data_IF_867091690249
#
_entry.id   IF_867091690249
#
_cell.length_a   1.000
_cell.length_b   1.000
_cell.length_c   1.000
_cell.angle_alpha   90.00
_cell.angle_beta   90.00
_cell.angle_gamma   90.00
#
_symmetry.space_group_name_H-M   'P 1'
#
loop_
_entity.id
_entity.type
_entity.pdbx_description
1 polymer ?
#
# COMPACT_ATOMS: atom_id res chain seq x y z
N UNK A 1 20.21 1.09 -21.26
CA UNK A 1 18.73 1.46 -21.21
C UNK A 1 18.29 -0.19 -22.16
N UNK A 2 17.71 -0.86 -21.66
CA UNK A 2 17.11 -2.22 -21.80
C UNK A 2 15.98 -1.69 -22.01
N UNK A 3 15.52 -2.00 -24.20
CA UNK A 3 14.17 -2.10 -24.57
C UNK A 3 13.05 -2.93 -24.30
N UNK A 4 13.85 -3.80 -23.54
CA UNK A 4 12.77 -6.16 -23.34
C UNK A 4 12.19 -5.71 -21.91
N UNK A 5 13.25 -4.55 -20.96
CA UNK A 5 12.50 -4.32 -19.32
C UNK A 5 11.43 -3.23 -19.54
N UNK A 6 11.17 -2.58 -20.95
CA UNK A 6 10.17 -1.60 -20.77
C UNK A 6 8.79 -2.13 -21.73
N UNK A 7 7.60 -1.38 -21.46
CA UNK A 7 6.50 -1.08 -22.23
C UNK A 7 5.89 -0.18 -22.73
N UNK A 8 5.06 -0.38 -23.68
CA UNK A 8 4.20 0.98 -24.01
C UNK A 8 3.11 1.68 -23.06
N UNK A 9 2.94 2.94 -22.41
CA UNK A 9 2.34 3.94 -21.63
C UNK A 9 1.19 4.17 -22.01
N UNK A 10 1.68 4.48 -23.44
CA UNK A 10 -0.04 5.02 -24.46
C UNK A 10 -1.41 4.30 -23.85
N UNK A 11 -2.25 5.05 -23.36
CA UNK A 11 -3.43 4.15 -23.12
C UNK A 11 -4.39 3.98 -23.92
N UNK A 12 -4.00 4.71 -25.39
CA UNK A 12 -4.47 3.88 -26.71
C UNK A 12 -3.94 2.94 -27.65
N UNK A 13 -2.79 2.57 -27.19
CA UNK A 13 -2.06 1.75 -27.59
C UNK A 13 -2.34 -0.04 -27.56
N UNK A 14 -2.54 -0.92 -28.41
CA UNK A 14 -3.15 -2.14 -28.17
C UNK A 14 -1.63 -2.99 -27.37
N UNK A 15 -0.70 -2.55 -27.59
CA UNK A 15 0.81 -2.91 -26.91
C UNK A 15 1.17 -2.17 -25.00
N UNK A 16 -0.48 -1.50 -24.85
CA UNK A 16 0.13 -0.85 -23.46
C UNK A 16 0.26 -1.78 -22.64
N UNK A 17 1.03 -2.02 -21.47
CA UNK A 17 1.56 -2.65 -20.45
C UNK A 17 2.15 -3.67 -20.13
N UNK A 18 2.73 -4.36 -22.04
CA UNK A 18 3.04 -5.70 -22.18
C UNK A 18 4.25 -5.68 -22.52
N UNK A 19 5.31 -6.14 -21.56
CA UNK A 19 6.47 -6.40 -21.35
C UNK A 19 6.49 -7.64 -22.73
N UNK A 20 8.12 -8.21 -22.88
CA UNK A 20 8.83 -8.52 -24.14
C UNK A 20 8.00 -8.97 -25.40
N UNK A 21 7.58 -7.76 -25.65
CA UNK A 21 6.73 -7.67 -27.23
C UNK A 21 7.50 -7.38 -28.47
N UNK A 22 8.93 -7.21 -27.62
CA UNK A 22 9.81 -6.23 -28.67
C UNK A 22 9.54 -5.13 -29.23
N UNK A 23 8.59 -4.72 -28.98
CA UNK A 23 7.78 -3.19 -29.61
C UNK A 23 8.40 -2.65 -29.31
N UNK A 24 9.70 -2.12 -28.11
CA UNK A 24 10.04 -0.83 -27.50
C UNK A 24 11.54 -0.98 -28.02
N UNK A 25 11.98 0.10 -28.96
CA UNK A 25 13.16 0.59 -29.29
C UNK A 25 13.86 2.04 -28.47
N UNK A 26 15.29 1.89 -28.23
CA UNK A 26 15.84 2.97 -28.07
C UNK A 26 15.60 4.41 -29.09
N UNK A 27 14.88 4.94 -28.05
CA UNK A 27 14.95 6.47 -29.54
C UNK A 27 16.09 7.56 -29.07
N UNK A 28 16.25 7.60 -27.74
CA UNK A 28 17.09 8.63 -27.77
C UNK A 28 18.14 8.46 -26.23
N UNK A 29 19.95 8.03 -26.45
CA UNK A 29 20.39 7.33 -25.73
C UNK A 29 20.57 8.98 -24.77
N UNK A 30 21.06 9.55 -25.22
CA UNK A 30 21.37 11.08 -24.43
C UNK A 30 20.19 12.26 -23.35
N UNK A 31 18.96 11.55 -24.10
CA UNK A 31 17.80 11.90 -23.30
C UNK A 31 16.97 10.81 -22.68
N UNK A 32 17.43 9.81 -22.49
CA UNK A 32 17.13 7.90 -21.97
C UNK A 32 15.62 8.45 -22.19
N UNK A 33 15.49 8.23 -23.92
CA UNK A 33 13.53 7.57 -23.99
C UNK A 33 13.76 6.88 -25.18
N UNK A 34 12.69 6.17 -24.84
CA UNK A 34 12.06 5.06 -25.62
C UNK A 34 11.33 5.18 -26.54
N UNK A 35 10.55 4.44 -27.78
CA UNK A 35 9.37 4.64 -28.55
C UNK A 35 9.17 3.51 -28.87
N UNK A 36 8.07 3.31 -28.40
CA UNK A 36 6.82 2.20 -29.10
C UNK A 36 6.37 2.62 -30.84
N UNK A 37 7.45 1.07 -31.19
CA UNK A 37 6.84 0.91 -32.76
C UNK A 37 5.78 1.12 -33.04
N UNK A 38 4.49 0.24 -32.33
CA UNK A 38 3.44 -0.35 -32.35
C UNK A 38 2.62 1.27 -32.83
N UNK A 39 2.79 2.12 -31.58
CA UNK A 39 1.57 3.30 -31.47
C UNK A 39 2.81 4.52 -32.30
N UNK A 40 4.39 4.57 -32.25
CA UNK A 40 5.22 5.84 -32.81
C UNK A 40 5.26 6.45 -31.33
N UNK A 41 4.85 6.77 -30.61
CA UNK A 41 4.76 7.76 -29.49
C UNK A 41 6.24 7.31 -28.69
N UNK A 42 6.95 8.48 -28.59
CA UNK A 42 8.46 8.04 -27.43
C UNK A 42 8.03 8.71 -25.80
N UNK A 43 8.42 8.04 -25.16
CA UNK A 43 8.30 8.08 -23.56
C UNK A 43 9.85 8.39 -22.78
N UNK A 44 10.19 8.76 -21.83
CA UNK A 44 11.34 8.82 -21.11
C UNK A 44 11.13 7.50 -20.29
N UNK A 45 13.00 7.30 -20.48
CA UNK A 45 13.03 5.91 -19.49
C UNK A 45 12.28 5.78 -17.89
N UNK A 46 12.14 6.67 -17.20
CA UNK A 46 11.50 7.52 -16.07
C UNK A 46 10.12 7.50 -16.24
N UNK A 47 9.53 6.99 -16.82
CA UNK A 47 7.85 7.30 -17.38
C UNK A 47 7.20 6.19 -16.04
N UNK A 48 6.57 6.80 -15.61
CA UNK A 48 5.61 6.50 -14.20
C UNK A 48 6.29 5.80 -13.22
N UNK A 49 7.63 6.29 -13.01
CA UNK A 49 8.64 6.15 -11.92
C UNK A 49 8.48 7.10 -10.61
N UNK A 50 9.17 7.24 -9.39
CA UNK A 50 9.34 8.39 -9.04
C UNK A 50 9.97 9.23 -9.67
N UNK A 51 11.01 9.14 -10.53
CA UNK A 51 11.72 10.05 -10.83
C UNK A 51 11.26 10.71 -11.69
N UNK A 52 9.93 10.09 -12.38
CA UNK A 52 9.64 11.36 -13.97
C UNK A 52 9.44 12.62 -13.30
N UNK A 53 10.22 13.43 -14.55
CA UNK A 53 10.11 15.14 -14.73
C UNK A 53 10.83 15.76 -13.39
N UNK A 54 11.53 14.84 -12.46
CA UNK A 54 12.17 15.33 -11.70
C UNK A 54 13.51 16.74 -11.69
N UNK A 55 13.63 17.56 -11.83
CA UNK A 55 14.72 18.67 -11.49
C UNK A 55 15.98 18.19 -11.22
N UNK A 56 15.99 17.33 -10.04
CA UNK A 56 16.96 17.21 -9.16
C UNK A 56 18.09 15.90 -9.80
N UNK A 57 18.74 15.80 -9.29
CA UNK A 57 19.54 14.34 -10.00
C UNK A 57 18.81 13.09 -8.84
N UNK A 58 18.97 11.79 -9.48
CA UNK A 58 18.31 10.84 -9.43
C UNK A 58 19.27 10.15 -8.05
N UNK A 59 20.25 10.49 -8.35
CA UNK A 59 21.72 9.84 -6.77
C UNK A 59 20.90 10.80 -5.60
N UNK A 60 20.88 11.74 -5.44
CA UNK A 60 20.18 12.97 -4.44
C UNK A 60 19.10 12.22 -3.82
N UNK A 61 17.85 12.51 -4.99
CA UNK A 61 16.55 11.83 -4.77
C UNK A 61 16.73 10.34 -3.73
N UNK A 62 17.43 9.47 -4.60
CA UNK A 62 17.93 7.80 -4.13
C UNK A 62 18.02 7.81 -2.60
N UNK A 63 19.54 8.92 -2.18
CA UNK A 63 19.96 9.31 -0.95
C UNK A 63 18.83 9.60 0.33
N UNK A 64 18.16 10.89 -0.33
CA UNK A 64 16.96 10.99 0.54
C UNK A 64 16.14 10.07 1.14
N UNK A 65 15.41 9.80 0.33
CA UNK A 65 14.29 8.27 0.16
C UNK A 65 15.09 7.21 1.12
N UNK A 66 16.57 6.73 0.80
CA UNK A 66 17.14 5.91 1.64
C UNK A 66 17.07 6.12 3.24
N UNK A 67 17.56 7.43 3.38
CA UNK A 67 17.63 8.08 4.59
C UNK A 67 16.39 7.83 5.43
N UNK A 68 15.05 8.31 4.55
CA UNK A 68 13.76 8.44 5.22
C UNK A 68 13.02 7.11 5.55
N UNK A 69 13.65 5.58 4.72
CA UNK A 69 13.19 4.47 4.78
C UNK A 69 14.09 4.11 6.40
N UNK A 70 15.35 4.64 7.03
CA UNK A 70 16.34 4.08 7.78
C UNK A 70 15.38 4.97 9.35
N UNK A 71 14.24 5.95 8.91
CA UNK A 71 13.93 6.91 10.19
C UNK A 71 14.64 7.69 10.60
N UNK A 72 15.83 8.51 9.12
CA UNK A 72 16.29 9.87 9.31
C UNK A 72 15.19 11.23 9.24
N UNK A 73 15.22 11.97 10.52
CA UNK A 73 14.59 12.72 10.94
C UNK A 73 14.57 13.64 9.51
N UNK A 74 13.11 14.26 8.77
CA UNK A 74 12.97 15.45 7.47
C UNK A 74 13.96 16.40 7.67
N UNK A 75 13.62 16.98 9.14
CA UNK A 75 14.59 17.96 9.49
C UNK A 75 16.03 17.93 9.48
N UNK A 76 16.75 16.95 9.76
CA UNK A 76 18.03 16.21 9.64
C UNK A 76 18.54 16.74 8.07
N UNK A 77 17.47 15.71 7.41
CA UNK A 77 17.57 15.91 5.93
C UNK A 77 17.99 17.24 5.09
N UNK A 78 17.15 17.84 5.76
CA UNK A 78 16.58 19.85 5.28
C UNK A 78 18.24 20.07 5.30
N UNK A 79 18.14 20.38 6.87
CA UNK A 79 19.86 20.54 7.28
C UNK A 79 21.05 20.14 6.64
N UNK A 80 20.94 18.92 5.81
CA UNK A 80 22.41 18.18 5.70
C UNK A 80 22.40 18.63 3.99
N UNK A 81 21.21 18.90 3.18
CA UNK A 81 20.87 19.06 1.52
C UNK A 81 20.65 20.01 1.54
N UNK A 82 20.15 21.03 2.19
CA UNK A 82 19.65 22.41 1.75
C UNK A 82 18.91 22.34 1.11
N UNK A 83 17.23 21.29 1.13
CA UNK A 83 16.46 20.83 0.37
C UNK A 83 15.32 21.52 1.13
N UNK A 84 14.03 22.05 0.45
CA UNK A 84 13.05 22.26 0.81
C UNK A 84 12.07 21.24 1.23
N UNK A 85 11.48 21.38 2.28
CA UNK A 85 10.90 20.47 3.29
C UNK A 85 9.91 19.55 2.25
N UNK A 86 8.70 20.51 1.58
CA UNK A 86 7.35 20.47 0.66
C UNK A 86 7.80 19.22 -0.14
N UNK A 87 9.56 19.63 -1.04
CA UNK A 87 10.29 18.94 -2.42
C UNK A 87 10.00 17.34 -1.42
N UNK A 88 11.11 17.26 -0.14
CA UNK A 88 11.26 16.07 -0.10
C UNK A 88 9.64 15.26 0.39
N UNK A 89 9.02 15.80 0.65
CA UNK A 89 7.51 15.13 1.77
C UNK A 89 7.28 14.96 -0.02
N UNK A 90 7.11 16.10 -1.08
CA UNK A 90 6.66 15.02 -2.60
C UNK A 90 7.12 13.60 -2.94
N UNK A 91 8.57 13.91 -2.75
CA UNK A 91 9.38 12.72 -3.28
C UNK A 91 8.67 11.09 -2.18
N UNK A 92 8.60 11.43 -1.28
CA UNK A 92 8.26 10.30 -0.27
C UNK A 92 6.91 9.91 -1.03
N UNK A 93 6.21 11.11 -0.85
CA UNK A 93 4.75 10.54 -1.64
C UNK A 93 4.52 10.25 -2.90
N UNK A 94 5.52 10.48 -3.84
CA UNK A 94 5.78 9.60 -5.09
C UNK A 94 6.63 8.02 -4.53
N UNK A 95 7.31 8.18 -3.93
CA UNK A 95 8.02 6.99 -4.09
C UNK A 95 7.14 5.43 -2.83
N UNK A 96 6.30 6.38 -2.12
CA UNK A 96 5.34 5.41 -1.27
C UNK A 96 4.45 4.96 -2.36
N UNK A 97 3.76 5.55 -3.58
CA UNK A 97 2.67 5.64 -4.24
C UNK A 97 3.04 3.92 -5.43
N UNK A 98 4.83 4.57 -5.99
CA UNK A 98 5.08 3.53 -6.37
C UNK A 98 4.90 2.67 -5.58
N UNK A 99 5.40 2.43 -4.54
CA UNK A 99 5.92 1.39 -3.50
C UNK A 99 4.56 0.45 -3.33
N UNK A 100 3.53 1.23 -3.08
CA UNK A 100 2.19 0.31 -2.96
C UNK A 100 1.94 -0.56 -4.84
N UNK A 101 2.15 0.50 -5.20
CA UNK A 101 2.08 -0.21 -6.95
C UNK A 101 2.84 -1.52 -7.37
N UNK A 102 4.21 -1.47 -6.86
CA UNK A 102 5.06 -2.79 -6.74
C UNK A 102 4.81 -3.77 -6.00
N UNK A 103 4.14 -3.24 -4.74
CA UNK A 103 3.86 -4.27 -3.61
C UNK A 103 2.82 -5.25 -4.45
N UNK A 104 1.65 -4.31 -4.46
CA UNK A 104 0.87 -5.14 -5.08
C UNK A 104 0.82 -5.90 -6.31
N UNK A 105 2.06 -5.84 -7.30
CA UNK A 105 2.13 -6.34 -8.47
C UNK A 105 3.05 -7.60 -7.42
N UNK A 106 4.41 -7.47 -7.16
CA UNK A 106 5.36 -8.29 -6.79
C UNK A 106 4.97 -9.40 -5.66
N UNK A 107 4.33 -8.86 -4.52
CA UNK A 107 3.83 -9.29 -3.12
C UNK A 107 2.37 -10.36 -3.02
N UNK A 108 1.73 -9.40 -3.82
CA UNK A 108 0.10 -9.55 -3.80
C UNK A 108 -0.75 -10.51 -5.09
N UNK A 109 0.47 -10.81 -5.93
CA UNK A 109 0.23 -11.55 -7.23
C UNK A 109 0.06 -13.51 -6.91
N UNK A 110 -0.05 -13.85 -5.57
CA UNK A 110 -0.77 -15.00 -5.06
C UNK A 110 0.75 -16.46 -5.08
N UNK A 111 1.65 -15.61 -5.04
CA UNK A 111 2.74 -16.61 -5.11
C UNK A 111 3.66 -16.95 -3.91
N UNK A 112 3.25 -16.41 -3.09
CA UNK A 112 3.94 -16.64 -1.68
C UNK A 112 3.58 -18.06 -0.96
N UNK A 113 4.41 -18.48 -0.66
CA UNK A 113 4.18 -19.74 0.61
C UNK A 113 4.14 -19.58 1.90
N UNK A 114 2.95 -18.85 2.77
CA UNK A 114 2.68 -18.47 3.68
C UNK A 114 3.34 -19.92 4.93
N UNK A 115 3.27 -20.55 5.13
CA UNK A 115 3.20 -21.58 5.89
C UNK A 115 2.14 -21.22 7.55
N UNK A 116 2.91 -20.46 7.73
CA UNK A 116 2.61 -19.50 9.14
C UNK A 116 2.64 -17.72 9.11
N UNK A 117 1.65 -17.47 9.37
CA UNK A 117 1.57 -15.97 9.16
C UNK A 117 1.24 -15.57 10.75
N UNK A 118 1.55 -14.46 11.17
CA UNK A 118 1.48 -13.37 11.98
C UNK A 118 0.98 -12.08 11.70
N UNK A 119 0.01 -11.29 12.67
CA UNK A 119 -0.51 -10.00 12.30
C UNK A 119 -1.10 -9.40 13.52
N UNK A 120 -0.88 -7.75 13.47
CA UNK A 120 -1.04 -7.11 14.81
C UNK A 120 -1.27 -5.56 14.08
N UNK A 121 -1.84 -4.76 14.94
CA UNK A 121 -1.90 -3.37 14.91
C UNK A 121 -1.50 -2.96 15.53
N UNK A 122 -0.92 -1.64 14.83
CA UNK A 122 -0.13 -0.15 15.39
C UNK A 122 -0.93 0.25 15.38
N UNK A 123 -0.91 1.94 16.87
CA UNK A 123 -1.75 2.64 17.42
C UNK A 123 -0.49 3.66 16.53
N UNK A 124 -1.15 4.73 16.25
CA UNK A 124 -0.36 5.61 15.04
C UNK A 124 -0.88 6.76 15.73
N UNK A 125 -0.30 8.29 16.59
CA UNK A 125 -0.94 9.47 16.60
C UNK A 125 -0.54 10.19 15.35
N UNK A 126 -2.14 10.78 15.18
CA UNK A 126 -2.28 12.06 14.06
C UNK A 126 -2.61 13.62 14.75
N UNK A 127 -2.53 14.68 13.96
CA UNK A 127 -2.32 15.63 14.52
C UNK A 127 -4.08 16.08 14.79
N UNK A 128 -4.94 15.34 14.30
CA UNK A 128 -6.83 15.69 14.46
C UNK A 128 -7.22 14.46 15.18
N UNK A 129 -6.83 13.27 14.50
CA UNK A 129 -7.21 11.57 14.39
C UNK A 129 -6.41 10.88 15.03
N UNK A 130 -6.49 9.66 15.74
CA UNK A 130 -5.93 8.16 15.73
C UNK A 130 -6.00 7.70 14.48
N UNK A 131 -4.93 7.19 14.25
CA UNK A 131 -4.81 5.81 13.18
C UNK A 131 -4.54 5.02 13.51
N UNK A 132 -4.81 3.66 13.03
CA UNK A 132 -4.61 1.95 13.51
C UNK A 132 -3.76 1.64 12.07
N UNK A 133 -2.32 1.33 12.40
CA UNK A 133 -2.03 0.20 10.91
C UNK A 133 -1.68 -0.84 11.15
N UNK A 134 -2.66 -1.80 10.57
CA UNK A 134 -2.54 -3.19 10.55
C UNK A 134 -1.69 -3.78 9.93
N UNK A 135 -0.99 -4.79 10.17
CA UNK A 135 0.30 -5.65 9.41
C UNK A 135 0.12 -7.09 9.55
N UNK A 136 0.34 -7.70 8.31
CA UNK A 136 1.07 -9.20 8.20
C UNK A 136 1.86 -9.18 7.74
N UNK A 137 2.54 -10.60 8.37
CA UNK A 137 3.91 -11.31 7.76
C UNK A 137 3.79 -12.59 7.60
N UNK A 138 4.95 -13.41 6.73
CA UNK A 138 5.30 -14.37 6.43
C UNK A 138 6.05 -14.96 7.11
N UNK A 139 6.10 -15.67 8.61
CA UNK A 139 6.62 -15.91 9.11
C UNK A 139 8.36 -16.45 9.01
N UNK A 140 7.97 -17.37 8.10
CA UNK A 140 9.20 -18.61 7.61
C UNK A 140 10.06 -17.81 6.95
N UNK A 141 9.32 -16.53 5.96
CA UNK A 141 10.12 -15.56 5.07
C UNK A 141 10.75 -14.25 6.03
N UNK A 142 10.23 -14.24 6.64
CA UNK A 142 9.77 -12.93 7.64
C UNK A 142 9.46 -11.52 6.62
N UNK A 143 8.28 -11.86 5.31
CA UNK A 143 8.30 -11.19 4.39
C UNK A 143 7.37 -10.60 5.27
N UNK A 144 7.08 -9.17 4.63
CA UNK A 144 5.77 -7.88 5.15
C UNK A 144 4.93 -8.53 4.10
N UNK A 145 3.81 -8.93 4.61
CA UNK A 145 2.73 -9.25 3.46
C UNK A 145 1.64 -8.06 2.89
N UNK A 146 1.68 -7.19 3.63
CA UNK A 146 1.30 -5.97 3.79
C UNK A 146 1.10 -4.91 4.55
N UNK A 147 -0.08 -3.96 4.51
CA UNK A 147 -0.60 -2.98 5.72
C UNK A 147 -1.71 -2.25 5.26
N UNK A 148 -2.86 -1.65 6.29
CA UNK A 148 -3.49 -1.42 5.98
C UNK A 148 -3.95 0.01 7.09
N UNK A 149 -3.92 1.22 6.81
CA UNK A 149 -4.16 2.19 7.64
C UNK A 149 -5.55 2.64 7.84
N UNK A 150 -5.95 3.09 9.04
CA UNK A 150 -7.63 3.31 8.83
C UNK A 150 -7.35 4.36 10.61
N UNK A 151 -8.36 5.17 10.11
CA UNK A 151 -8.83 5.84 11.60
C UNK A 151 -9.81 5.00 12.24
N UNK A 152 -9.88 3.86 12.35
CA UNK A 152 -10.97 3.16 12.89
C UNK A 152 -9.97 1.55 13.35
N UNK A 153 -10.05 1.39 14.40
CA UNK A 153 -9.94 -0.22 15.07
C UNK A 153 -10.84 -0.78 14.79
N UNK A 154 -11.57 -1.86 13.06
CA UNK A 154 -12.54 -2.09 13.21
C UNK A 154 -12.14 -3.40 12.33
N UNK A 155 -13.56 -4.03 11.86
CA UNK A 155 -13.82 -5.66 11.79
C UNK A 155 -13.02 -5.18 9.76
N UNK A 156 -13.63 -4.01 9.46
CA UNK A 156 -12.85 -3.51 7.95
C UNK A 156 -11.65 -3.59 7.77
N UNK A 157 -11.20 -2.84 8.31
CA UNK A 157 -9.35 -3.01 8.66
C UNK A 157 -9.04 -4.05 8.89
N UNK A 158 -9.27 -4.88 9.81
CA UNK A 158 -8.71 -6.29 9.44
C UNK A 158 -9.76 -7.15 8.41
N UNK A 159 -10.59 -7.14 8.08
CA UNK A 159 -10.90 -7.92 6.83
C UNK A 159 -10.00 -7.51 5.62
N UNK A 160 -9.70 -6.01 5.34
CA UNK A 160 -9.07 -5.47 3.94
C UNK A 160 -7.59 -6.01 4.70
N UNK A 161 -7.28 -6.15 5.53
CA UNK A 161 -5.43 -7.03 5.96
C UNK A 161 -5.55 -8.41 5.70
N UNK A 162 -6.30 -9.24 5.71
CA UNK A 162 -6.96 -10.24 6.04
C UNK A 162 -7.27 -10.76 4.10
N UNK A 163 -7.55 -9.81 3.23
CA UNK A 163 -7.83 -10.20 2.24
C UNK A 163 -6.78 -9.71 1.39
N UNK A 164 -5.58 -9.13 1.74
CA UNK A 164 -4.29 -8.85 1.05
C UNK A 164 -3.66 -10.03 1.31
N UNK A 165 -3.35 -10.77 2.81
CA UNK A 165 -3.05 -11.82 2.89
C UNK A 165 -3.49 -12.90 1.70
N UNK A 166 -4.73 -13.27 1.99
CA UNK A 166 -5.19 -14.28 0.79
C UNK A 166 -4.98 -13.95 -0.42
N UNK A 167 -4.49 -12.66 -1.24
CA UNK A 167 -4.11 -12.93 -2.02
C UNK A 167 -2.93 -13.26 -2.67
N UNK A 168 -2.17 -12.66 -1.39
CA UNK A 168 -0.37 -13.24 -1.67
C UNK A 168 -0.25 -14.83 -1.55
N UNK A 169 -1.25 -15.19 -0.93
CA UNK A 169 -0.68 -16.84 -0.90
C UNK A 169 -0.57 -17.85 -1.74
N UNK A 170 0.34 -18.19 -2.28
CA UNK A 170 -0.25 -19.21 -3.45
C UNK A 170 -0.86 -20.63 -2.68
N UNK A 171 -1.36 -21.06 -1.68
CA UNK A 171 -1.83 -21.61 -1.17
C UNK A 171 -2.65 -21.47 -0.16
N UNK A 172 -3.60 -22.17 0.44
CA UNK A 172 -4.61 -21.58 1.56
C UNK A 172 -4.58 -22.53 2.62
N UNK A 173 -3.58 -23.20 2.76
CA UNK A 173 -3.01 -24.30 3.64
C UNK A 173 -1.80 -23.85 4.61
N UNK A 174 -2.42 -22.65 5.64
CA UNK A 174 -1.26 -22.28 6.41
C UNK A 174 -2.10 -22.23 7.88
N UNK A 175 -0.57 -21.95 9.02
CA UNK A 175 -1.46 -21.36 10.00
C UNK A 175 -1.37 -20.15 10.48
N UNK A 176 -1.87 -19.04 11.55
CA UNK A 176 -1.87 -17.69 11.59
C UNK A 176 -2.47 -17.80 12.95
N UNK A 177 -1.20 -17.25 13.26
CA UNK A 177 -1.35 -16.36 15.12
C UNK A 177 -1.84 -15.28 15.06
N UNK A 178 -2.50 -14.52 15.72
CA UNK A 178 -2.96 -13.52 15.96
C UNK A 178 -3.09 -12.91 17.59
N UNK A 179 -3.50 -11.91 18.07
CA UNK A 179 -3.65 -11.37 19.30
C UNK A 179 -5.18 -11.95 19.58
N UNK A 180 -5.95 -11.37 20.96
CA UNK A 180 -7.02 -11.92 21.17
C UNK A 180 -8.31 -10.77 20.73
N UNK A 181 -7.74 -10.04 19.68
CA UNK A 181 -8.95 -9.03 18.82
C UNK A 181 -10.16 -10.13 18.22
N UNK A 182 -11.34 -10.67 18.52
CA UNK A 182 -12.39 -10.95 17.76
C UNK A 182 -12.28 -10.26 16.35
N UNK A 183 -11.83 -9.51 16.31
CA UNK A 183 -12.07 -8.89 14.38
C UNK A 183 -11.44 -9.90 13.51
N UNK A 184 -10.30 -10.53 14.46
CA UNK A 184 -9.22 -11.22 13.03
C UNK A 184 -10.37 -12.82 13.08
N UNK A 185 -10.53 -13.32 14.15
CA UNK A 185 -11.63 -14.72 14.26
C UNK A 185 -12.59 -14.26 13.03
N UNK A 186 -13.18 -13.10 13.04
CA UNK A 186 -14.53 -12.87 11.89
C UNK A 186 -14.00 -12.69 10.47
N UNK A 187 -12.92 -11.88 10.53
CA UNK A 187 -12.54 -11.74 9.36
C UNK A 187 -11.78 -12.92 8.37
N UNK A 188 -10.74 -13.68 8.92
CA UNK A 188 -10.44 -15.16 8.46
C UNK A 188 -11.57 -15.72 8.60
N UNK A 189 -12.53 -16.43 8.95
CA UNK A 189 -13.60 -17.07 8.84
C UNK A 189 -14.39 -16.11 7.90
N UNK A 190 -14.55 -15.06 7.01
CA UNK A 190 -15.65 -14.37 6.35
C UNK A 190 -15.16 -14.24 4.86
N UNK A 191 -13.03 -14.39 4.81
CA UNK A 191 -12.28 -13.91 3.87
C UNK A 191 -11.83 -15.45 3.16
N UNK A 192 -11.57 -16.27 4.26
CA UNK A 192 -11.56 -18.12 3.80
C UNK A 192 -12.66 -18.78 3.29
N UNK A 193 -13.17 -18.58 2.38
CA UNK A 193 -14.88 -19.24 1.98
C UNK A 193 -14.73 -19.15 0.39
N UNK A 194 -14.87 -20.17 -0.01
CA UNK A 194 -15.51 -20.29 -1.59
C UNK A 194 -16.60 -20.82 -1.61
N UNK A 195 -17.38 -20.63 -2.91
CA UNK A 195 -18.20 -20.54 -3.28
C UNK A 195 -18.47 -22.25 -3.49
N UNK A 196 -19.60 -22.95 -3.44
CA UNK A 196 -19.85 -24.74 -3.64
C UNK A 196 -21.28 -24.23 -4.41
N UNK A 197 -20.92 -24.34 -5.73
CA UNK A 197 -21.62 -24.78 -6.77
C UNK A 197 -22.91 -25.93 -6.69
N UNK A 198 -24.06 -25.75 -6.47
CA UNK A 198 -24.30 -27.48 -6.17
C UNK A 198 -25.31 -27.33 -7.08
N UNK A 199 -25.34 -26.71 -8.29
CA UNK A 199 -26.38 -27.14 -9.42
C UNK A 199 -27.53 -26.45 -9.93
N UNK A 200 -27.47 -26.40 -8.51
CA UNK A 200 -29.30 -25.22 -7.75
C UNK A 200 -29.62 -23.92 -8.31
N UNK A 201 -30.52 -23.21 -8.52
CA UNK A 201 -30.69 -21.90 -8.91
C UNK A 201 -30.24 -21.36 -7.74
N UNK A 202 -29.88 -20.06 -7.84
CA UNK A 202 -29.44 -19.18 -6.66
C UNK A 202 -27.79 -18.72 -5.96
N UNK A 203 -28.03 -17.98 -5.06
CA UNK A 203 -26.74 -17.80 -4.78
C UNK A 203 -25.58 -19.28 -3.93
N UNK A 204 -24.49 -19.25 -4.12
CA UNK A 204 -23.79 -20.70 -3.65
C UNK A 204 -23.32 -20.03 -2.34
N UNK A 205 -23.26 -21.51 -1.78
CA UNK A 205 -23.27 -21.66 -0.42
C UNK A 205 -21.62 -21.03 0.00
N UNK A 206 -21.14 -20.25 0.63
CA UNK A 206 -19.71 -20.15 1.22
C UNK A 206 -19.27 -21.30 1.87
N UNK A 207 -18.53 -22.47 1.50
CA UNK A 207 -18.38 -23.11 2.70
C UNK A 207 -16.12 -22.40 3.10
N UNK A 208 -15.66 -22.99 3.89
CA UNK A 208 -14.86 -22.69 4.35
C UNK A 208 -13.48 -23.25 3.82
N UNK A 209 -12.44 -22.85 3.32
CA UNK A 209 -11.25 -23.06 2.62
C UNK A 209 -10.85 -24.71 3.71
N UNK A 210 -10.28 -25.52 3.28
CA UNK A 210 -10.06 -26.43 3.83
C UNK A 210 -8.04 -26.16 4.32
N UNK A 211 -7.66 -26.53 5.64
CA UNK A 211 -6.35 -26.74 6.35
C UNK A 211 -5.80 -25.60 6.01
N UNK A 212 -6.66 -24.02 6.90
CA UNK A 212 -6.63 -22.68 7.25
C UNK A 212 -6.21 -23.11 8.65
N UNK A 213 -5.55 -23.25 9.60
CA UNK A 213 -5.39 -22.75 11.15
C UNK A 213 -5.13 -21.56 11.68
N UNK A 214 -6.03 -21.67 12.78
CA UNK A 214 -5.76 -20.01 13.37
C UNK A 214 -5.99 -20.57 15.36
N UNK A 215 -4.82 -19.91 15.78
CA UNK A 215 -4.17 -19.76 16.72
C UNK A 215 -4.21 -18.15 17.37
N UNK A 216 -5.01 -17.90 18.26
CA UNK A 216 -4.88 -16.71 18.96
C UNK A 216 -4.16 -16.72 20.36
N UNK A 217 -3.35 -15.85 20.71
CA UNK A 217 -2.44 -15.82 21.71
C UNK A 217 -3.27 -14.31 22.54
N UNK A 218 -4.12 -14.75 23.82
CA UNK A 218 -5.09 -13.81 24.57
C UNK A 218 -3.93 -13.27 25.71
N UNK A 219 -3.47 -11.81 25.72
CA UNK A 219 -2.41 -11.37 27.10
C UNK A 219 -3.52 -10.88 27.88
N UNK A 220 -3.48 -11.26 29.49
CA UNK A 220 -4.40 -11.04 30.67
C UNK A 220 -3.53 -10.19 31.18
N UNK A 221 -4.15 -9.18 31.45
CA UNK A 221 -2.89 -7.32 32.34
C UNK A 221 -3.77 -7.22 33.68
N UNK A 222 -3.19 -6.89 34.60
CA UNK A 222 -3.66 -6.36 35.68
C UNK A 222 -2.84 -5.17 36.36
N UNK A 223 -3.69 -4.12 35.67
CA UNK A 223 -2.98 -2.98 35.76
C UNK A 223 -1.81 -2.96 34.35
N UNK A 224 -0.57 -2.67 34.95
CA UNK A 224 0.64 -2.35 33.90
C UNK A 224 1.47 -4.06 33.63
N UNK A 225 0.97 -5.08 34.62
CA UNK A 225 1.60 -6.35 34.30
C UNK A 225 0.98 -7.33 33.94
N UNK A 226 1.67 -8.28 33.30
CA UNK A 226 1.15 -9.26 32.36
C UNK A 226 1.13 -10.40 33.61
N UNK A 227 0.13 -10.97 33.87
CA UNK A 227 -0.52 -11.81 34.69
C UNK A 227 -0.70 -13.46 33.81
N UNK A 228 -0.93 -13.44 32.91
CA UNK A 228 -1.43 -14.69 32.44
C UNK A 228 -0.99 -14.75 30.58
N UNK A 229 -1.01 -15.92 30.05
CA UNK A 229 -1.14 -15.52 28.85
C UNK A 229 -1.94 -16.98 28.33
N UNK A 230 -2.58 -17.21 27.33
CA UNK A 230 -3.79 -18.11 26.65
C UNK A 230 -3.33 -18.32 25.82
N UNK A 231 -2.96 -19.80 25.29
CA UNK A 231 -3.19 -19.48 23.92
C UNK A 231 -4.18 -20.60 23.19
N UNK A 232 -5.26 -20.25 22.76
CA UNK A 232 -6.54 -20.41 22.17
C UNK A 232 -6.67 -21.00 20.58
N UNK A 233 -6.89 -22.30 20.12
CA UNK A 233 -7.33 -22.84 18.93
C UNK A 233 -8.53 -22.72 18.57
N UNK A 234 -8.35 -22.18 17.55
CA UNK A 234 -9.81 -21.39 17.06
C UNK A 234 -10.25 -22.61 15.75
N UNK A 235 -9.54 -22.51 14.79
CA UNK A 235 -9.62 -23.21 13.63
C UNK A 235 -8.52 -24.24 13.61
N UNK A 236 -8.73 -25.85 13.31
CA UNK A 236 -7.63 -26.93 13.35
C UNK A 236 -7.65 -27.38 14.96
N UNK A 237 -6.57 -28.16 15.35
CA UNK A 237 -6.40 -28.91 16.33
C UNK A 237 -5.13 -28.20 17.10
N UNK A 238 -4.82 -28.73 18.00
CA UNK A 238 -3.51 -28.78 18.57
C UNK A 238 -2.62 -29.00 17.98
N UNK A 239 -2.90 -30.48 17.69
CA UNK A 239 -1.59 -31.15 17.00
C UNK A 239 -1.24 -30.69 15.56
N UNK A 240 -2.06 -29.94 14.91
CA UNK A 240 -2.26 -29.71 13.51
C UNK A 240 -0.98 -28.66 13.60
N UNK A 241 -1.56 -27.93 14.38
CA UNK A 241 -0.55 -26.59 14.79
C UNK A 241 0.86 -26.65 15.02
N UNK A 242 1.03 -27.48 16.28
CA UNK A 242 2.34 -28.24 16.50
C UNK A 242 2.94 -28.75 15.16
N UNK A 243 2.43 -29.26 14.63
CA UNK A 243 2.96 -29.74 13.23
C UNK A 243 3.87 -28.96 12.30
N UNK A 244 2.57 -27.95 11.85
CA UNK A 244 3.02 -26.54 11.22
C UNK A 244 4.26 -26.23 11.93
N UNK A 245 4.04 -25.75 12.82
CA UNK A 245 5.30 -24.75 13.74
C UNK A 245 6.89 -25.55 13.99
N UNK A 246 6.71 -26.98 13.90
CA UNK A 246 7.97 -27.73 13.79
C UNK A 246 8.01 -27.74 12.40
N UNK A 247 7.23 -27.89 11.15
CA UNK A 247 7.86 -28.13 10.00
C UNK A 247 8.10 -26.48 9.47
N UNK A 248 7.59 -25.53 9.76
CA UNK A 248 8.52 -24.07 9.60
C UNK A 248 9.28 -23.88 10.35
N UNK A 249 10.33 -23.99 11.66
CA UNK A 249 10.88 -23.79 12.18
C UNK A 249 10.80 -22.55 13.01
N UNK A 250 9.20 -22.35 13.14
CA UNK A 250 8.58 -20.75 13.90
C UNK A 250 8.32 -20.88 15.04
N UNK A 251 8.72 -22.19 16.09
CA UNK A 251 8.26 -22.03 17.34
C UNK A 251 7.68 -23.08 17.79
N UNK A 252 7.59 -23.16 19.09
CA UNK A 252 6.95 -24.54 19.71
C UNK A 252 5.38 -24.38 20.41
N UNK A 253 4.76 -23.13 20.03
CA UNK A 253 3.53 -22.90 20.47
C UNK A 253 3.38 -21.54 19.77
N UNK A 254 1.54 -21.47 20.18
CA UNK A 254 1.46 -20.28 19.34
C UNK A 254 1.73 -18.78 19.63
N UNK A 255 2.34 -18.23 19.29
CA UNK A 255 2.77 -17.12 19.41
C UNK A 255 2.70 -15.44 18.48
N UNK A 256 3.10 -14.25 18.77
CA UNK A 256 2.99 -13.02 17.79
C UNK A 256 4.59 -12.62 18.19
N UNK A 257 5.74 -13.26 18.60
CA UNK A 257 6.82 -12.50 18.59
C UNK A 257 7.33 -12.21 17.63
N UNK A 258 7.22 -12.88 16.39
CA UNK A 258 7.92 -11.95 14.71
C UNK A 258 7.28 -11.01 14.32
N UNK A 259 5.58 -10.66 14.32
CA UNK A 259 5.01 -9.44 14.13
C UNK A 259 5.26 -8.52 14.96
N UNK A 260 6.03 -8.53 16.47
CA UNK A 260 6.16 -7.48 17.61
C UNK A 260 7.15 -7.29 16.97
N UNK A 261 8.05 -8.03 16.54
CA UNK A 261 9.80 -7.63 15.94
C UNK A 261 9.40 -6.61 14.60
N UNK A 262 8.39 -6.76 14.02
CA UNK A 262 8.94 -6.42 12.72
C UNK A 262 7.86 -5.25 12.96
N UNK A 263 6.85 -5.14 13.90
CA UNK A 263 6.19 -3.83 14.32
C UNK A 263 7.58 -2.84 14.88
N UNK A 264 8.01 -3.49 15.52
CA UNK A 264 9.57 -2.77 15.91
C UNK A 264 10.31 -1.62 15.20
N UNK A 265 10.70 -2.61 14.32
CA UNK A 265 11.36 -2.11 13.10
C UNK A 265 10.63 -1.35 12.11
N UNK A 266 9.56 -1.42 12.08
CA UNK A 266 8.40 -0.36 11.68
C UNK A 266 8.53 1.22 12.67
N UNK A 267 8.56 0.84 13.88
CA UNK A 267 8.95 2.20 14.55
C UNK A 267 9.98 2.70 14.74
N UNK A 268 11.06 1.96 14.01
CA UNK A 268 12.29 2.79 13.86
C UNK A 268 12.46 3.36 12.92
N UNK A 269 11.97 3.14 11.58
CA UNK A 269 11.69 3.20 10.23
C UNK A 269 10.23 4.46 9.98
N UNK A 270 9.72 4.58 11.10
CA UNK A 270 8.80 5.21 10.62
C UNK A 270 8.35 6.17 11.96
N UNK A 271 9.56 7.51 11.52
CA UNK A 271 8.73 8.27 12.96
C UNK A 271 7.59 9.00 13.73
N UNK A 272 6.58 8.56 12.69
CA UNK A 272 5.57 8.82 13.52
C UNK A 272 4.92 7.58 14.79
N UNK A 273 5.77 6.91 14.45
CA UNK A 273 5.21 5.48 15.26
C UNK A 273 6.09 5.46 16.63
N UNK A 274 7.53 6.29 16.54
CA UNK A 274 7.73 6.31 17.54
C UNK A 274 7.38 6.69 18.62
N UNK A 275 7.69 5.72 19.75
CA UNK A 275 7.08 6.27 21.12
C UNK A 275 7.61 7.22 22.13
N UNK A 276 6.65 8.59 21.94
CA UNK A 276 7.06 9.46 22.67
C UNK A 276 8.23 10.69 22.10
N UNK A 277 7.69 9.89 20.44
CA UNK A 277 8.80 10.95 19.27
C UNK A 277 7.54 11.88 19.19
N UNK A 278 7.93 13.27 18.50
CA UNK A 278 7.46 14.58 18.46
C UNK A 278 6.96 14.76 17.13
N UNK A 279 7.22 13.63 15.90
CA UNK A 279 6.59 13.27 14.37
C UNK A 279 5.40 13.17 14.59
N UNK A 280 4.52 14.07 14.13
CA UNK A 280 3.08 13.46 14.03
C UNK A 280 2.58 13.62 12.23
N UNK A 281 1.75 12.41 12.23
CA UNK A 281 1.31 12.26 10.68
C UNK A 281 -0.02 13.14 10.29
N UNK A 282 -0.11 13.98 9.17
CA UNK A 282 -0.76 14.75 8.85
C UNK A 282 -2.08 14.14 8.17
N UNK A 283 -2.09 12.66 7.58
CA UNK A 283 -3.04 12.27 6.94
C UNK A 283 -3.18 10.96 6.44
N UNK A 284 -3.79 10.02 6.83
CA UNK A 284 -4.23 8.47 6.02
C UNK A 284 -3.02 8.12 5.02
N UNK A 285 -3.42 8.95 3.93
CA UNK A 285 -2.33 8.78 2.52
C UNK A 285 -1.20 8.97 2.83
N UNK A 286 -0.47 9.82 3.50
CA UNK A 286 1.02 9.78 4.04
C UNK A 286 1.17 9.09 4.69
N UNK A 287 0.88 8.35 5.48
CA UNK A 287 0.96 7.35 6.50
C UNK A 287 1.38 5.99 5.50
N UNK A 288 0.03 5.64 4.97
CA UNK A 288 0.05 4.46 3.93
C UNK A 288 0.98 4.82 2.91
N UNK A 289 1.80 5.77 2.69
CA UNK A 289 2.81 5.70 1.31
C UNK A 289 3.81 5.54 2.09
N UNK A 290 4.46 5.91 2.83
CA UNK A 290 5.02 5.94 3.66
C UNK A 290 5.42 4.20 4.12
N UNK A 291 4.90 3.63 4.36
CA UNK A 291 4.58 2.07 5.14
C UNK A 291 4.73 1.46 4.11
N UNK A 292 3.94 1.76 2.64
CA UNK A 292 4.66 1.12 1.07
C UNK A 292 6.78 1.21 1.19
N UNK A 293 6.47 2.44 1.19
CA UNK A 293 8.20 2.59 0.63
C UNK A 293 9.10 1.73 1.87
N UNK A 294 9.00 2.09 3.17
CA UNK A 294 9.63 1.26 3.79
C UNK A 294 9.42 -0.02 3.86
N UNK A 295 8.12 -0.85 3.51
CA UNK A 295 8.00 -2.28 3.70
C UNK A 295 8.23 -2.69 2.59
N UNK A 296 8.74 -2.02 1.39
CA UNK A 296 8.89 -2.59 0.16
C UNK A 296 10.57 -2.92 0.30
N UNK A 297 11.25 -1.68 0.86
CA UNK A 297 12.53 -1.32 1.11
C UNK A 297 13.03 -2.67 2.17
N UNK A 298 12.09 -3.04 3.10
CA UNK A 298 12.25 -4.23 4.10
C UNK A 298 12.44 -5.46 3.21
N UNK A 299 11.23 -5.52 2.78
CA UNK A 299 11.25 -6.99 2.02
C UNK A 299 12.27 -7.20 0.87
N UNK A 300 13.08 -6.04 -0.03
CA UNK A 300 13.56 -6.25 -1.13
C UNK A 300 15.19 -5.82 -0.98
N UNK A 301 15.94 -5.14 -0.11
CA UNK A 301 16.81 -3.93 -0.20
C UNK A 301 17.56 -4.02 1.10
N UNK A 302 16.37 -4.81 2.42
CA UNK A 302 17.81 -5.10 3.76
C UNK A 302 17.61 -6.46 4.28
N UNK A 303 18.85 -6.45 4.23
CA UNK A 303 18.93 -8.59 4.64
C UNK A 303 18.48 -8.47 6.29
N UNK A 304 18.12 -9.98 6.51
CA UNK A 304 17.57 -10.45 7.56
C UNK A 304 18.38 -11.48 8.48
N UNK A 305 19.12 -10.67 9.23
CA UNK A 305 20.17 -11.92 9.96
C UNK A 305 19.74 -13.46 9.99
N UNK A 306 18.72 -13.10 10.37
CA UNK A 306 17.94 -14.75 11.04
C UNK A 306 17.43 -15.64 9.24
N UNK A 307 17.94 -15.04 7.95
CA UNK A 307 17.47 -15.61 7.00
C UNK A 307 18.73 -16.02 6.47
N UNK A 308 19.89 -15.89 6.92
CA UNK A 308 20.94 -16.24 6.27
C UNK A 308 21.12 -17.70 6.22
N UNK A 309 21.47 -17.54 5.00
CA UNK A 309 21.74 -19.51 4.38
C UNK A 309 23.30 -19.79 4.87
N UNK A 310 24.09 -20.78 4.55
CA UNK A 310 25.40 -21.60 4.24
C UNK A 310 25.64 -21.15 3.00
N UNK A 311 26.69 -20.46 2.80
CA UNK A 311 27.23 -20.55 1.62
C UNK A 311 27.79 -21.78 1.01
N UNK A 312 28.41 -21.87 0.23
CA UNK A 312 28.84 -23.36 -0.74
C UNK A 312 30.17 -23.33 -0.30
N UNK A 313 30.56 -24.37 0.08
CA UNK A 313 32.06 -25.19 0.47
C UNK A 313 32.41 -24.41 -0.75
N UNK A 314 33.80 -24.10 -0.75
CA UNK A 314 34.88 -22.51 -0.82
C UNK A 314 34.64 -21.67 -1.53
N UNK A 315 33.76 -21.15 -0.64
CA UNK A 315 33.54 -19.56 -0.53
C UNK A 315 34.19 -19.15 0.74
N UNK A 316 34.60 -17.51 0.38
CA UNK A 316 35.56 -16.98 1.71
C UNK A 316 34.50 -16.42 2.90
N UNK A 317 33.19 -16.21 2.53
CA UNK A 317 32.34 -16.45 3.41
C UNK A 317 31.47 -17.41 3.72
N UNK A 318 31.11 -17.70 5.39
CA UNK A 318 30.64 -18.70 5.68
C UNK A 318 28.76 -18.70 5.42
N UNK A 319 28.52 -17.81 5.11
CA UNK A 319 26.78 -17.11 5.26
C UNK A 319 26.56 -16.55 3.92
N UNK A 320 25.54 -16.73 3.26
CA UNK A 320 24.95 -15.35 2.64
C UNK A 320 24.03 -14.68 2.75
N UNK A 321 23.93 -13.44 2.78
CA UNK A 321 22.57 -12.63 3.65
C UNK A 321 21.65 -13.11 2.23
N UNK A 322 20.43 -13.03 3.14
CA UNK A 322 19.04 -12.82 2.17
C UNK A 322 18.32 -11.83 2.70
N UNK A 323 17.47 -10.85 1.97
CA UNK A 323 16.63 -10.69 2.13
C UNK A 323 15.13 -11.21 2.03
N UNK A 324 13.65 -10.78 2.95
CA UNK A 324 12.69 -11.30 3.12
C UNK A 324 12.06 -11.67 1.94
N UNK A 325 12.30 -11.09 0.69
CA UNK A 325 12.04 -11.60 -0.91
C UNK A 325 12.29 -12.55 -1.31
N UNK A 326 14.09 -12.90 -1.26
CA UNK A 326 14.52 -13.78 -1.70
C UNK A 326 14.45 -15.20 -0.84
N UNK A 327 14.20 -14.76 0.31
CA UNK A 327 13.63 -15.73 1.15
C UNK A 327 12.25 -16.84 1.26
N UNK A 328 11.38 -15.62 0.17
CA UNK A 328 9.93 -15.74 0.16
C UNK A 328 10.14 -16.46 -1.60
N UNK A 329 11.36 -16.39 -2.37
CA UNK A 329 11.84 -16.72 -3.60
C UNK A 329 11.03 -15.87 -4.62
N UNK A 330 10.55 -14.32 -4.13
CA UNK A 330 9.92 -13.59 -5.21
C UNK A 330 11.41 -12.68 -5.86
N UNK A 331 12.43 -12.75 -5.37
CA UNK A 331 13.80 -12.78 -6.20
C UNK A 331 14.99 -13.69 -6.01
N UNK A 332 16.10 -13.45 -6.98
CA UNK A 332 17.29 -14.62 -6.46
C UNK A 332 18.58 -12.97 -6.10
N UNK A 333 18.04 -12.14 -6.26
CA UNK A 333 19.19 -11.30 -5.17
C UNK A 333 19.01 -9.91 -4.30
N UNK A 334 18.99 -9.17 -3.61
CA UNK A 334 19.15 -7.94 -2.87
C UNK A 334 19.22 -6.95 -3.89
N UNK A 335 18.18 -6.24 -3.86
CA UNK A 335 17.79 -4.78 -4.75
C UNK A 335 18.04 -3.94 -3.68
N UNK A 336 18.61 -3.14 -5.20
CA UNK A 336 19.03 -1.60 -4.28
C UNK A 336 17.73 -0.73 -4.19
N UNK A 337 17.76 0.27 -3.63
CA UNK A 337 16.43 1.32 -3.79
C UNK A 337 16.68 1.87 -4.98
N UNK A 338 17.77 1.99 -5.84
CA UNK A 338 17.24 2.02 -7.11
C UNK A 338 17.00 1.45 -8.37
N UNK A 339 16.92 0.19 -8.32
CA UNK A 339 16.46 -1.03 -8.66
C UNK A 339 14.86 -1.14 -8.22
N UNK A 340 14.38 -0.96 -6.94
CA UNK A 340 13.33 -0.91 -6.58
C UNK A 340 12.24 0.27 -6.96
N UNK A 341 13.03 1.72 -6.99
CA UNK A 341 12.17 3.07 -7.37
C UNK A 341 12.10 2.65 -9.01
N UNK A 342 12.96 2.31 -9.63
CA UNK A 342 12.93 2.51 -10.84
C UNK A 342 12.39 0.87 -11.63
N UNK A 343 11.99 0.18 -11.09
CA UNK A 343 11.19 -0.73 -11.17
C UNK A 343 9.74 -0.90 -11.86
N UNK A 344 9.80 -1.21 -13.21
CA UNK A 344 8.05 -0.69 -14.13
C UNK A 344 7.07 -1.85 -13.79
N UNK A 345 6.24 -1.32 -13.61
CA UNK A 345 5.39 -1.81 -12.73
C UNK A 345 4.32 -1.67 -13.91
N UNK A 346 3.94 -3.10 -14.40
CA UNK A 346 2.76 -3.34 -15.15
C UNK A 346 1.79 -2.93 -15.41
N UNK A 347 1.00 -2.15 -16.60
CA UNK A 347 -0.50 -1.42 -16.54
C UNK A 347 -1.10 -2.85 -16.87
N UNK A 348 -2.39 -1.92 -16.29
CA UNK A 348 -3.25 -3.17 -16.67
C UNK A 348 -3.27 -3.20 -17.90
N UNK A 349 -4.25 -4.68 -18.74
CA UNK A 349 -3.96 -4.80 -20.45
C UNK A 349 -5.09 -3.81 -20.96
N UNK A 350 -4.54 -3.19 -21.70
CA UNK A 350 -5.57 -2.36 -22.42
C UNK A 350 -6.93 -3.45 -23.21
N UNK A 351 -8.00 -2.43 -22.89
CA UNK A 351 -9.32 -3.03 -23.45
C UNK A 351 -9.98 -1.99 -24.08
N UNK A 352 -10.12 -2.38 -25.18
CA UNK A 352 -10.88 -1.91 -26.36
C UNK A 352 -11.85 -0.79 -26.29
N UNK A 353 -12.11 0.58 -26.64
CA UNK A 353 -13.05 0.98 -25.84
C UNK A 353 -14.29 0.45 -27.02
N UNK A 354 -15.41 0.35 -25.09
CA UNK A 354 -16.93 -0.10 -26.14
C UNK A 354 -17.19 1.00 -26.88
N UNK A 355 -17.63 0.44 -28.35
CA UNK A 355 -18.09 1.54 -29.30
C UNK A 355 -19.54 1.81 -28.61
N UNK A 356 -19.27 2.93 -28.71
CA UNK A 356 -21.07 3.66 -28.05
C UNK A 356 -22.05 3.12 -28.92
N UNK A 357 -22.80 1.87 -29.16
CA UNK A 357 -23.78 1.76 -30.38
C UNK A 357 -24.58 3.43 -30.12
N UNK A 358 -23.92 4.14 -31.31
CA UNK A 358 -25.04 5.10 -31.57
C UNK A 358 -26.45 4.54 -31.78
N UNK A 359 -27.33 5.41 -30.67
CA UNK A 359 -28.59 4.85 -30.64
C UNK A 359 -28.82 5.09 -31.86
N UNK A 360 -29.98 4.62 -32.69
CA UNK A 360 -30.73 5.03 -33.92
C UNK A 360 -31.14 6.12 -33.90
N UNK A 361 -31.12 7.71 -34.52
CA UNK A 361 -31.62 8.98 -34.85
C UNK A 361 -32.91 8.32 -34.76
N UNK A 362 -34.07 8.08 -33.72
CA UNK A 362 -35.71 8.01 -33.96
C UNK A 362 -35.64 9.22 -34.87
N UNK A 363 -36.36 8.90 -36.49
CA UNK A 363 -36.68 10.15 -37.03
C UNK A 363 -37.88 10.30 -36.09
N UNK A 364 -38.40 11.60 -35.54
CA UNK A 364 -39.36 12.22 -35.18
C UNK A 364 -39.61 12.79 -36.40
N UNK A 365 -40.89 12.65 -37.16
CA UNK A 365 -41.27 13.83 -37.82
C UNK A 365 -41.79 14.89 -37.30
N UNK A 366 -41.33 15.96 -38.02
CA UNK A 366 -41.20 17.68 -37.18
C UNK A 366 -43.00 16.88 -37.08
N UNK A 367 -43.37 17.07 -36.02
CA UNK A 367 -45.40 17.47 -35.45
C UNK A 367 -45.49 18.60 -36.39
N UNK A 368 -46.42 18.95 -37.01
CA UNK A 368 -46.71 20.14 -37.60
C UNK A 368 -47.16 21.47 -36.38
N UNK A 369 -46.55 22.34 -36.41
CA UNK A 369 -46.82 23.69 -35.09
C UNK A 369 -48.09 24.20 -35.47
N UNK A 370 -48.73 24.24 -34.63
CA UNK A 370 -50.24 24.96 -34.92
C UNK A 370 -50.00 26.12 -34.84
N UNK A 371 -50.64 26.66 -35.97
CA UNK A 371 -50.49 27.97 -35.91
C UNK A 371 -51.35 29.00 -35.29
N UNK A 372 -51.32 29.21 -34.74
CA UNK A 372 -52.44 30.42 -33.60
C UNK A 372 -51.63 29.98 -32.13
N UNK A 373 -50.64 30.78 -32.13
CA UNK A 373 -50.75 31.53 -30.33
C UNK A 373 -50.19 32.71 -30.74
N UNK A 374 -51.04 33.62 -30.64
CA UNK A 374 -50.44 34.92 -30.27
C UNK A 374 -49.52 35.15 -29.02
N UNK A 375 -48.67 35.22 -28.98
CA UNK A 375 -47.04 36.24 -27.84
C UNK A 375 -48.08 36.84 -27.43
N UNK A 376 -48.27 37.27 -26.31
CA UNK A 376 -48.14 38.77 -25.71
C UNK A 376 -46.80 39.46 -25.92
N UNK A 377 -46.60 40.66 -26.25
CA UNK A 377 -45.70 41.38 -26.32
C UNK A 377 -45.57 41.68 -24.72
N UNK A 378 -44.01 40.99 -24.49
CA UNK A 378 -43.01 41.65 -22.97
C UNK A 378 -42.43 43.16 -23.29
N UNK A 379 -42.85 43.82 -22.66
CA UNK A 379 -42.20 45.25 -22.51
C UNK A 379 -41.09 44.93 -21.72
N UNK A 380 -39.68 45.52 -22.21
CA UNK A 380 -38.54 45.45 -21.58
C UNK A 380 -38.48 46.67 -20.04
N UNK A 381 -38.30 45.63 -19.47
CA UNK A 381 -38.14 46.61 -17.76
C UNK A 381 -36.50 46.61 -17.51
N UNK A 382 -37.01 47.82 -17.62
CA UNK A 382 -35.54 48.72 -17.07
C UNK A 382 -35.54 49.30 -15.80
N UNK A 383 -34.37 49.04 -14.65
CA UNK A 383 -34.38 49.44 -14.03
C UNK A 383 -34.88 48.87 -12.19
N UNK A 384 -33.53 48.01 -12.60
CA UNK A 384 -33.85 48.05 -10.39
C UNK A 384 -31.97 47.25 -10.07
N UNK A 385 -31.16 48.24 -10.88
CA UNK A 385 -29.30 48.07 -9.94
C UNK A 385 -29.80 48.92 -9.15
N UNK A 386 -29.72 49.13 -7.75
CA UNK A 386 -29.67 50.29 -7.04
C UNK A 386 -29.99 49.63 -5.53
N UNK A 387 -29.16 49.28 -4.51
CA UNK A 387 -29.28 48.80 -3.36
C UNK A 387 -29.01 47.44 -2.81
N UNK A 388 -27.19 47.53 -2.53
CA UNK A 388 -26.89 46.85 -1.51
C UNK A 388 -25.66 47.59 -1.46
N UNK A 389 -25.59 48.04 -0.97
CA UNK A 389 -24.40 48.74 -0.15
C UNK A 389 -24.34 49.63 0.94
N UNK A 390 -23.43 49.48 1.96
CA UNK A 390 -24.04 49.66 3.46
C UNK A 390 -24.37 48.66 4.12
N UNK A 391 -23.68 47.71 4.92
CA UNK A 391 -23.08 48.65 6.89
C UNK A 391 -22.22 47.36 6.93
N UNK A 392 -21.45 47.32 7.15
CA UNK A 392 -20.54 47.30 8.24
C UNK A 392 -19.21 48.05 9.10
N UNK A 393 -19.61 48.85 9.39
CA UNK A 393 -18.41 49.64 10.16
C UNK A 393 -18.78 49.65 12.06
N UNK A 394 -18.35 49.48 12.46
CA UNK A 394 -18.00 49.86 14.15
C UNK A 394 -17.95 48.85 14.98
N UNK A 395 -16.82 48.72 15.56
CA UNK A 395 -17.06 48.17 17.17
C UNK A 395 -15.78 47.33 17.66
N UNK A 396 -14.79 48.61 17.16
CA UNK A 396 -13.35 48.92 18.29
C UNK A 396 -14.01 49.04 19.86
N UNK A 397 -13.65 48.32 20.82
CA UNK A 397 -13.69 48.69 21.99
C UNK A 397 -12.70 47.95 22.76
N UNK A 398 -11.62 48.62 22.97
CA UNK A 398 -10.61 48.33 24.15
C UNK A 398 -11.30 47.39 25.52
N UNK A 399 -10.59 47.21 25.90
CA UNK A 399 -10.17 47.19 27.63
C UNK A 399 -8.80 46.32 27.93
N UNK A 400 -7.73 47.01 28.32
CA UNK A 400 -6.44 46.66 28.98
C UNK A 400 -7.48 46.03 30.40
N UNK A 401 -6.79 45.13 31.04
CA UNK A 401 -6.36 44.83 32.39
C UNK A 401 -5.11 43.74 32.40
N UNK A 402 -4.15 44.33 33.40
CA UNK A 402 -2.96 43.39 33.91
C UNK A 402 -3.50 42.95 35.42
N UNK A 403 -2.63 41.72 35.45
CA UNK A 403 -2.41 41.28 37.02
C UNK A 403 -1.71 39.39 36.23
N UNK A 404 -0.65 39.65 36.54
CA UNK A 404 0.47 39.44 37.54
C UNK A 404 0.13 38.29 39.24
N UNK A 405 0.68 37.36 38.85
CA UNK A 405 1.16 36.68 40.40
C UNK A 405 1.14 34.85 40.07
N UNK A 406 2.54 34.17 40.33
CA UNK A 406 2.55 32.56 40.38
C UNK A 406 3.07 32.33 39.73
#
# INVERSE_FOLDING_TARGET
>A
MDPQAQFCHNPECPARGQLGRRNIRVHSRKERRYRCITCGRTFAATHDTPFYRLKKPTELVLIVLTLLCHGCPLQAIVAAFGLDERTIAAWRTRAGRHGQQFHEHHVLGGQVQLGHVQADELYVKAVVRRFWMAMAMAVPSRLWLGGVVSARRDLSLITTLVQMVRRAAKSMAFLVCVDGLASYVTAFARVFRDPVHTGKAGRPRLAAIPGLLLGQLIKHHRGRYLVEVTRRVVLGTAEAITAVLAATGTGTGINTSYIERLNATFRSALNPLVRRGRAIVHGEGVLTGWMYLVGCAYNFCWNHDSLRVAAPPGERLKWRDQTPAMAAGLTDHQWTMGELLSCPIPLPPWVAPKRRRRLPKRFQDPQPVPTSARFPVVLPLKESLKAFSLDREIGLSSQKSMASFG
#
